data_IF_034848576605
#
_entry.id   IF_034848576605
#
_cell.length_a   1.000
_cell.length_b   1.000
_cell.length_c   1.000
_cell.angle_alpha   90.00
_cell.angle_beta   90.00
_cell.angle_gamma   90.00
#
_symmetry.space_group_name_H-M   'P 1'
#
loop_
_entity.id
_entity.type
_entity.pdbx_description
1 polymer ?
#
# COMPACT_ATOMS: atom_id res chain seq x y z
N UNK A 1 -16.64 1.03 -26.44
CA UNK A 1 -15.85 0.26 -25.96
C UNK A 1 -15.09 1.18 -24.50
N UNK A 2 -15.34 2.55 -24.10
CA UNK A 2 -14.27 3.28 -23.19
C UNK A 2 -15.27 2.93 -21.81
N UNK A 3 -16.93 2.84 -21.47
CA UNK A 3 -17.94 2.46 -20.71
C UNK A 3 -17.77 1.59 -19.91
N UNK A 4 -17.49 0.01 -20.46
CA UNK A 4 -17.10 -1.07 -20.12
C UNK A 4 -16.27 -1.04 -19.19
N UNK A 5 -14.76 -0.48 -19.66
CA UNK A 5 -13.79 -0.83 -19.18
C UNK A 5 -13.73 0.43 -17.74
N UNK A 6 -14.57 1.54 -17.70
CA UNK A 6 -14.69 2.65 -16.81
C UNK A 6 -15.48 1.74 -15.71
N UNK A 7 -16.15 1.13 -15.85
CA UNK A 7 -17.25 0.33 -14.84
C UNK A 7 -16.21 -0.96 -14.34
N UNK A 8 -15.80 -1.44 -14.86
CA UNK A 8 -14.75 -2.52 -14.45
C UNK A 8 -14.09 -2.04 -13.84
N UNK A 9 -13.59 -0.82 -14.10
CA UNK A 9 -12.17 0.09 -13.08
C UNK A 9 -12.87 0.44 -11.98
N UNK A 10 -14.01 0.78 -12.09
CA UNK A 10 -14.51 1.81 -10.85
C UNK A 10 -14.82 0.44 -9.77
N UNK A 11 -15.32 -1.05 -9.83
CA UNK A 11 -15.69 -2.13 -9.40
C UNK A 11 -14.03 -2.98 -8.60
N UNK A 12 -13.26 -2.47 -9.26
CA UNK A 12 -11.94 -3.01 -9.12
C UNK A 12 -11.31 -2.05 -7.72
N UNK A 13 -11.65 -0.74 -8.29
CA UNK A 13 -11.26 0.19 -7.03
C UNK A 13 -11.78 0.17 -5.78
N UNK A 14 -13.32 0.11 -6.24
CA UNK A 14 -13.86 -0.57 -4.69
C UNK A 14 -13.16 -1.83 -4.01
N UNK A 15 -13.38 -3.19 -5.01
CA UNK A 15 -12.92 -4.13 -3.95
C UNK A 15 -11.40 -4.15 -3.34
N UNK A 16 -10.88 -3.61 -4.14
CA UNK A 16 -9.41 -3.51 -3.45
C UNK A 16 -9.21 -2.19 -2.29
N UNK A 17 -9.91 -1.76 -2.79
CA UNK A 17 -10.05 -0.74 -0.99
C UNK A 17 -10.79 -1.31 0.41
N UNK A 18 -11.50 -1.91 -0.10
CA UNK A 18 -12.12 -2.75 1.28
C UNK A 18 -11.48 -4.04 1.29
N UNK A 19 -10.30 -4.60 0.52
CA UNK A 19 -9.35 -5.47 0.72
C UNK A 19 -8.30 -4.57 1.69
N UNK A 20 -7.76 -3.66 1.12
CA UNK A 20 -6.74 -2.97 1.66
C UNK A 20 -7.10 -2.14 3.08
N UNK A 21 -8.12 -1.64 3.09
CA UNK A 21 -8.85 -0.98 4.34
C UNK A 21 -9.00 -2.44 6.16
N UNK A 22 -8.63 -3.70 5.46
CA UNK A 22 -8.43 -4.58 6.38
C UNK A 22 -7.01 -4.50 7.39
N UNK A 23 -6.33 -3.67 6.66
CA UNK A 23 -4.52 -3.62 7.41
C UNK A 23 -4.85 -1.92 7.93
N UNK A 24 -6.30 -0.87 7.70
CA UNK A 24 -5.49 0.03 9.06
C UNK A 24 -5.80 -0.36 10.23
N UNK A 25 -4.82 0.34 10.71
CA UNK A 25 -4.57 0.17 12.02
C UNK A 25 -4.04 -1.08 13.01
N UNK A 26 -3.63 -2.13 11.65
CA UNK A 26 -2.67 -2.74 11.96
C UNK A 26 -0.91 -2.75 11.61
N UNK A 27 -0.67 -3.66 12.41
CA UNK A 27 0.94 -3.33 12.08
C UNK A 27 1.36 -4.30 11.44
N UNK A 28 1.90 -3.92 10.28
CA UNK A 28 2.33 -5.02 9.56
C UNK A 28 3.77 -5.35 8.78
N UNK A 29 4.97 -6.02 8.76
CA UNK A 29 6.03 -6.14 8.13
C UNK A 29 6.34 -5.87 6.93
N UNK A 30 7.09 -5.14 6.49
CA UNK A 30 7.76 -4.94 5.34
C UNK A 30 9.28 -4.36 4.73
N UNK A 31 9.11 -4.77 3.81
CA UNK A 31 10.83 -4.85 3.29
C UNK A 31 10.84 -3.48 2.21
N UNK A 32 11.56 -2.38 2.92
CA UNK A 32 12.26 -1.09 1.88
C UNK A 32 12.44 -1.73 0.64
N UNK A 33 11.53 -1.36 -0.40
CA UNK A 33 12.39 -1.12 -1.90
C UNK A 33 12.95 -0.19 -2.42
N UNK A 34 12.41 1.02 -1.94
CA UNK A 34 12.98 2.42 -2.42
C UNK A 34 12.75 2.78 -1.28
N UNK A 35 14.29 3.95 -1.25
CA UNK A 35 14.45 5.32 0.15
C UNK A 35 14.13 6.37 -0.44
N UNK A 36 14.80 7.31 -0.07
CA UNK A 36 14.60 8.18 0.12
C UNK A 36 13.32 9.41 0.04
N UNK A 37 12.96 10.12 -1.10
CA UNK A 37 11.98 11.33 -0.73
C UNK A 37 10.55 10.89 -0.97
N UNK A 38 10.62 9.84 -1.71
CA UNK A 38 8.82 8.47 -1.56
C UNK A 38 9.36 6.97 -1.41
N UNK A 39 9.61 6.89 0.04
CA UNK A 39 10.26 5.74 0.48
C UNK A 39 8.99 4.65 0.07
N UNK A 40 9.24 3.49 -0.66
CA UNK A 40 8.14 2.46 -0.72
C UNK A 40 8.88 1.15 -0.37
N UNK A 41 8.15 -0.01 0.04
CA UNK A 41 8.31 -0.98 1.15
C UNK A 41 7.15 -2.05 0.25
N UNK A 42 7.27 -3.19 0.67
CA UNK A 42 6.52 -4.19 0.03
C UNK A 42 6.18 -5.05 1.60
N UNK A 43 4.59 -5.36 1.51
CA UNK A 43 4.91 -6.54 2.54
C UNK A 43 4.93 -7.93 2.08
N UNK A 44 4.82 -8.95 2.91
CA UNK A 44 5.21 -10.38 2.35
C UNK A 44 4.02 -10.73 1.38
N UNK A 45 2.19 -10.26 1.12
CA UNK A 45 1.81 -10.32 0.54
C UNK A 45 2.00 -9.35 -0.88
N UNK A 46 2.92 -9.10 -0.70
CA UNK A 46 3.51 -8.14 -2.37
C UNK A 46 2.88 -6.78 -2.48
N UNK A 47 2.11 -6.18 -1.10
CA UNK A 47 1.01 -5.04 -1.14
C UNK A 47 2.10 -3.90 -1.01
N UNK A 48 2.18 -2.89 -1.81
CA UNK A 48 3.09 -1.50 -1.87
C UNK A 48 2.29 -0.86 -0.35
N UNK A 49 3.56 -0.30 0.61
CA UNK A 49 3.48 0.69 1.39
C UNK A 49 4.33 1.82 1.33
N UNK A 50 3.45 2.99 1.32
CA UNK A 50 4.29 4.19 1.25
C UNK A 50 4.56 4.64 2.77
N UNK A 51 5.85 4.91 2.67
CA UNK A 51 6.23 5.27 4.26
C UNK A 51 6.52 6.85 4.30
N UNK A 52 6.39 7.19 5.27
CA UNK A 52 6.45 8.77 5.42
C UNK A 52 7.71 8.95 6.43
N UNK A 53 8.62 8.06 6.69
CA UNK A 53 9.85 8.24 7.44
C UNK A 53 10.95 7.85 6.37
N UNK A 54 11.72 8.67 7.00
CA UNK A 54 13.45 7.86 6.41
C UNK A 54 13.67 6.55 6.10
N UNK A 55 13.65 5.55 5.30
CA UNK A 55 14.57 4.43 5.71
C UNK A 55 15.34 4.46 4.49
N UNK A 56 15.96 2.95 4.55
CA UNK A 56 16.76 2.49 3.54
C UNK A 56 16.45 1.06 2.77
N UNK A 57 16.96 0.74 1.55
CA UNK A 57 16.74 -0.26 1.03
C UNK A 57 17.28 -1.32 1.16
N UNK A 58 16.56 -2.27 1.48
CA UNK A 58 16.65 -3.86 2.07
C UNK A 58 16.48 -3.95 3.86
N UNK A 59 15.92 -2.72 4.41
CA UNK A 59 15.68 -3.23 5.73
C UNK A 59 14.57 -3.78 5.93
N UNK A 60 14.38 -4.35 6.80
CA UNK A 60 12.64 -4.93 6.96
C UNK A 60 12.26 -4.12 8.64
N UNK A 61 10.96 -3.37 8.93
CA UNK A 61 11.05 -3.16 9.59
C UNK A 61 8.97 -3.53 9.47
N UNK A 62 8.64 -2.99 11.09
CA UNK A 62 6.94 -2.57 11.47
C UNK A 62 6.46 -1.97 11.14
N UNK A 63 5.57 -1.90 10.43
CA UNK A 63 4.84 -0.64 9.57
C UNK A 63 3.36 -0.26 10.39
N UNK A 64 3.07 0.44 10.96
CA UNK A 64 1.56 0.69 11.46
C UNK A 64 1.00 1.06 10.03
N UNK A 65 0.03 0.59 9.34
CA UNK A 65 -0.79 1.04 8.55
C UNK A 65 -1.98 2.42 9.10
N UNK A 66 -1.90 3.40 8.44
CA UNK A 66 -2.59 4.22 9.21
C UNK A 66 -4.08 4.62 8.06
N UNK A 67 -3.60 4.67 6.40
CA UNK A 67 -4.58 4.58 5.40
C UNK A 67 -4.45 3.61 4.69
N UNK A 68 -5.13 3.36 3.96
CA UNK A 68 -5.19 2.76 2.32
C UNK A 68 -5.77 3.28 1.46
N UNK A 69 -5.51 3.04 -0.19
CA UNK A 69 -5.90 3.49 -1.45
C UNK A 69 -5.96 2.05 -1.62
N UNK A 70 -6.79 2.38 -2.77
CA UNK A 70 -6.95 1.09 -4.01
C UNK A 70 -5.61 0.22 -4.58
N UNK A 71 -4.73 1.22 -3.99
CA UNK A 71 -3.23 0.54 -5.11
C UNK A 71 -2.22 0.44 -3.54
N UNK A 72 -2.26 1.38 -2.67
CA UNK A 72 -1.10 1.46 -1.77
C UNK A 72 -1.72 1.33 -0.39
N UNK A 73 -0.84 0.71 0.41
CA UNK A 73 -1.10 1.40 2.13
C UNK A 73 -0.30 2.06 2.55
N UNK A 74 -0.09 3.57 3.40
CA UNK A 74 0.30 4.23 4.14
C UNK A 74 0.74 4.24 5.28
N UNK A 75 1.68 4.00 5.83
CA UNK A 75 2.47 4.10 7.48
C UNK A 75 2.21 5.84 7.93
N UNK A 76 1.93 5.86 8.94
CA UNK A 76 2.86 6.79 9.66
C UNK A 76 4.06 7.40 9.15
#
# INVERSE_FOLDING_TARGET
KKVRSDLLSALWKEEALAINRRYVGREVEALVVQGGDAPTARTQNYKQVVLRQRVFPGERLKVKVVEATPIDLRSL
#
